data_IF_140858423858
#
_entry.id   IF_140858423858
#
_cell.length_a   1.000
_cell.length_b   1.000
_cell.length_c   1.000
_cell.angle_alpha   90.00
_cell.angle_beta   90.00
_cell.angle_gamma   90.00
#
_symmetry.space_group_name_H-M   'P 1'
#
loop_
_entity.id
_entity.type
_entity.pdbx_description
1 polymer ?
#
# COMPACT_ATOMS: atom_id res chain seq x y z
N UNK A 1 -7.63 28.76 -52.16
CA UNK A 1 -7.74 29.96 -51.54
C UNK A 1 -9.51 29.02 -50.11
N UNK A 2 -8.92 28.26 -49.18
CA UNK A 2 -9.81 28.46 -48.37
C UNK A 2 -10.12 28.44 -46.51
N UNK A 3 -9.79 29.29 -46.36
CA UNK A 3 -9.35 30.59 -45.14
C UNK A 3 -9.33 29.64 -43.54
N UNK A 4 -8.97 30.71 -42.75
CA UNK A 4 -8.73 30.33 -41.74
C UNK A 4 -10.12 30.82 -40.67
N UNK A 5 -10.18 30.03 -39.82
CA UNK A 5 -10.47 30.55 -38.24
C UNK A 5 -10.05 29.94 -37.41
N UNK A 6 -8.54 30.77 -36.94
CA UNK A 6 -8.34 30.60 -35.72
C UNK A 6 -9.50 31.20 -34.71
N UNK A 7 -10.33 30.50 -34.02
CA UNK A 7 -11.06 30.71 -32.71
C UNK A 7 -10.61 29.98 -31.33
N UNK A 8 -10.22 31.29 -30.41
CA UNK A 8 -10.22 31.15 -29.44
C UNK A 8 -11.10 30.43 -28.35
N UNK A 9 -11.02 29.40 -27.77
CA UNK A 9 -11.56 29.34 -26.47
C UNK A 9 -10.66 28.95 -25.40
N UNK A 10 -10.56 30.27 -25.04
CA UNK A 10 -10.63 30.28 -23.50
C UNK A 10 -9.75 29.68 -22.27
N UNK A 11 -8.47 30.03 -21.59
CA UNK A 11 -8.11 29.28 -20.83
C UNK A 11 -9.20 29.40 -19.09
N UNK A 12 -9.91 27.61 -18.97
CA UNK A 12 -11.02 27.84 -18.04
C UNK A 12 -10.17 28.01 -16.33
N UNK A 13 -9.06 28.87 -16.85
CA UNK A 13 -8.35 28.93 -14.95
C UNK A 13 -7.86 31.16 -14.92
N UNK A 14 -8.60 31.28 -16.35
CA UNK A 14 -8.14 32.47 -15.93
C UNK A 14 -9.51 33.10 -14.90
N UNK A 15 -8.94 33.42 -14.04
CA UNK A 15 -9.68 34.20 -12.77
C UNK A 15 -10.84 33.97 -11.65
N UNK A 16 -9.47 33.38 -10.52
CA UNK A 16 -10.74 33.69 -9.29
C UNK A 16 -9.41 34.01 -8.05
N UNK A 17 -9.38 34.94 -8.13
CA UNK A 17 -8.53 35.49 -6.90
C UNK A 17 -9.26 35.32 -5.52
N UNK A 18 -8.75 34.66 -4.64
CA UNK A 18 -8.84 34.69 -3.07
C UNK A 18 -8.29 35.29 -2.35
N UNK A 19 -8.99 36.60 -2.11
CA UNK A 19 -8.19 37.20 -0.84
C UNK A 19 -8.58 36.33 0.59
N UNK A 20 -7.57 36.66 1.27
CA UNK A 20 -7.49 36.56 2.66
C UNK A 20 -7.10 37.35 3.36
N UNK A 21 -7.53 38.12 4.41
CA UNK A 21 -7.17 39.03 4.90
C UNK A 21 -6.88 38.25 6.35
N UNK A 22 -5.54 38.67 6.77
CA UNK A 22 -5.35 38.44 8.19
C UNK A 22 -4.09 38.10 8.16
N UNK A 23 -2.70 38.67 8.37
CA UNK A 23 -1.46 37.98 9.34
C UNK A 23 -1.27 38.99 10.68
N UNK A 24 -1.53 38.70 11.97
CA UNK A 24 -1.08 39.08 13.04
C UNK A 24 -0.04 38.08 13.52
N UNK A 25 1.00 39.12 14.05
CA UNK A 25 1.99 38.55 15.09
C UNK A 25 2.26 37.09 15.46
N UNK A 26 3.63 37.01 15.11
CA UNK A 26 4.80 35.96 15.96
C UNK A 26 4.61 36.93 16.95
N UNK A 27 5.15 36.45 18.22
CA UNK A 27 5.27 36.52 19.37
C UNK A 27 6.07 34.98 20.05
N UNK A 28 7.28 35.25 20.65
CA UNK A 28 7.69 34.27 21.10
C UNK A 28 7.62 33.60 22.47
N UNK A 29 8.74 32.70 23.06
CA UNK A 29 9.33 32.01 24.27
C UNK A 29 8.04 31.94 25.31
N UNK A 30 8.08 31.10 25.95
CA UNK A 30 8.65 30.65 27.64
C UNK A 30 8.81 29.19 27.83
N UNK A 31 10.06 28.33 27.72
CA UNK A 31 10.46 27.71 28.38
C UNK A 31 9.63 27.18 29.70
N UNK A 32 9.31 25.70 29.82
CA UNK A 32 8.84 25.42 31.12
C UNK A 32 9.57 24.16 31.10
N UNK A 33 11.18 23.95 31.74
CA UNK A 33 11.62 22.53 32.43
C UNK A 33 10.83 22.79 33.71
N UNK A 34 10.55 21.51 33.97
CA UNK A 34 9.63 20.62 35.23
C UNK A 34 10.87 19.45 35.25
N UNK A 35 11.52 19.21 36.05
CA UNK A 35 12.60 18.23 36.25
C UNK A 35 11.72 16.92 36.42
N UNK A 36 12.57 16.41 35.80
CA UNK A 36 12.28 14.44 36.41
C UNK A 36 13.18 13.83 37.50
N UNK A 37 12.33 13.67 38.92
CA UNK A 37 12.74 12.61 39.70
C UNK A 37 12.50 11.28 39.28
N UNK A 38 13.30 10.43 38.98
CA UNK A 38 12.95 9.11 38.44
C UNK A 38 13.11 7.87 39.39
N UNK A 39 12.30 7.63 39.91
CA UNK A 39 12.75 6.09 40.90
C UNK A 39 12.56 4.97 39.79
N UNK A 40 13.97 4.42 40.20
CA UNK A 40 13.67 2.68 39.24
C UNK A 40 12.76 1.75 39.78
N UNK A 41 11.43 1.95 38.81
CA UNK A 41 10.70 0.91 38.38
C UNK A 41 11.11 -0.04 37.83
N UNK A 42 10.88 -1.47 37.83
CA UNK A 42 11.63 -2.20 37.63
C UNK A 42 10.54 -2.31 36.31
N UNK A 43 10.46 -1.59 35.49
CA UNK A 43 9.70 -2.37 33.59
C UNK A 43 9.95 -3.69 33.61
N UNK A 44 9.27 -4.61 33.90
CA UNK A 44 8.92 -5.72 33.06
C UNK A 44 8.59 -5.33 31.41
N UNK A 45 9.72 -5.40 30.29
CA UNK A 45 8.99 -4.51 29.06
C UNK A 45 8.38 -5.23 28.71
N UNK A 46 7.69 -4.70 28.44
CA UNK A 46 6.06 -5.01 27.21
C UNK A 46 6.51 -5.71 26.28
N UNK A 47 6.59 -6.90 25.85
CA UNK A 47 7.33 -7.45 24.46
C UNK A 47 5.61 -6.52 23.64
N UNK A 48 6.14 -6.14 22.49
CA UNK A 48 5.87 -4.75 21.78
C UNK A 48 4.85 -6.24 20.97
N UNK A 49 3.34 -5.92 21.48
CA UNK A 49 2.19 -6.51 20.30
C UNK A 49 2.47 -6.13 19.04
N UNK A 50 2.22 -6.84 18.43
CA UNK A 50 2.92 -5.97 16.99
C UNK A 50 1.03 -5.91 16.44
N UNK A 51 1.27 -4.57 16.32
CA UNK A 51 -0.18 -4.09 15.86
C UNK A 51 -0.47 -4.36 14.54
N UNK A 52 -1.34 -5.54 13.96
CA UNK A 52 -1.70 -5.61 12.91
C UNK A 52 -1.78 -4.63 11.79
N UNK A 53 -1.09 -5.41 10.68
CA UNK A 53 -0.87 -4.92 9.55
C UNK A 53 -1.60 -3.15 9.03
N UNK A 54 -3.03 -3.97 8.88
CA UNK A 54 -4.14 -3.34 8.43
C UNK A 54 -4.79 -1.95 9.17
N UNK A 55 -4.32 -1.99 10.49
CA UNK A 55 -4.28 -0.86 11.64
C UNK A 55 -3.03 0.05 11.39
N UNK A 56 -2.12 0.18 10.92
CA UNK A 56 -0.58 0.92 10.72
C UNK A 56 -0.44 1.67 9.51
N UNK A 57 -1.48 1.19 8.78
CA UNK A 57 -1.18 1.64 7.32
C UNK A 57 -2.10 2.61 7.19
N UNK A 58 -2.07 3.65 5.76
CA UNK A 58 -2.74 4.80 5.57
C UNK A 58 -3.53 4.47 4.07
N UNK A 59 -2.48 3.47 3.56
CA UNK A 59 -2.42 2.77 1.72
C UNK A 59 -2.04 1.57 2.07
N UNK A 60 -2.31 1.01 0.88
CA UNK A 60 -2.31 -0.61 0.73
C UNK A 60 -0.76 -0.38 0.19
N UNK A 61 -0.19 0.56 -0.36
CA UNK A 61 1.09 0.53 -0.83
C UNK A 61 2.51 1.20 -0.10
N UNK A 62 1.77 1.12 0.95
CA UNK A 62 2.75 2.27 2.55
C UNK A 62 4.00 0.61 2.63
N UNK A 63 4.99 1.11 2.80
CA UNK A 63 6.33 0.39 2.99
C UNK A 63 6.08 -0.81 2.16
N UNK A 64 5.74 -0.76 1.01
CA UNK A 64 5.85 -1.65 -0.41
C UNK A 64 6.55 -1.32 -1.26
N UNK A 65 7.80 -2.02 -2.12
CA UNK A 65 8.76 -1.98 -3.14
C UNK A 65 7.64 -2.01 -4.53
N UNK A 66 7.85 -1.67 -5.39
CA UNK A 66 7.05 -2.07 -7.05
C UNK A 66 7.59 -3.07 -7.22
N UNK A 67 6.76 -4.43 -7.48
CA UNK A 67 7.28 -5.16 -8.26
C UNK A 67 6.04 -5.46 -9.37
N UNK A 68 6.34 -5.29 -10.61
CA UNK A 68 5.79 -5.66 -11.89
C UNK A 68 5.67 -7.10 -12.09
N UNK A 69 4.25 -7.96 -12.28
CA UNK A 69 3.74 -9.22 -12.35
C UNK A 69 3.06 -9.59 -12.95
N UNK A 70 3.37 -10.50 -14.21
CA UNK A 70 2.57 -10.86 -15.75
C UNK A 70 2.19 -12.26 -15.23
N UNK A 71 0.56 -12.60 -15.04
CA UNK A 71 0.20 -13.82 -15.14
C UNK A 71 -0.63 -14.35 -16.28
N UNK A 72 -0.62 -15.65 -16.32
CA UNK A 72 -1.18 -16.13 -17.19
C UNK A 72 -2.75 -15.88 -16.93
N UNK A 73 -3.17 -16.17 -18.31
CA UNK A 73 -4.90 -15.64 -18.20
C UNK A 73 -5.47 -16.26 -17.16
N UNK A 74 -5.33 -17.99 -16.90
CA UNK A 74 -6.10 -18.73 -15.92
C UNK A 74 -5.63 -17.79 -14.30
N UNK A 75 -4.24 -18.11 -14.40
CA UNK A 75 -3.76 -17.76 -12.73
C UNK A 75 -4.32 -16.53 -12.84
N UNK A 76 -4.80 -15.63 -13.37
CA UNK A 76 -5.24 -14.03 -13.58
C UNK A 76 -6.58 -14.83 -12.72
N UNK A 77 -7.45 -15.24 -13.50
CA UNK A 77 -9.08 -15.13 -13.21
C UNK A 77 -9.08 -15.97 -11.81
N UNK A 78 -8.19 -17.18 -11.45
CA UNK A 78 -7.58 -18.18 -10.31
C UNK A 78 -7.90 -17.19 -9.07
N UNK A 79 -6.95 -16.38 -9.40
CA UNK A 79 -7.12 -14.79 -8.43
C UNK A 79 -7.78 -13.99 -7.92
N UNK A 80 -8.73 -13.85 -8.89
CA UNK A 80 -9.67 -13.23 -9.18
C UNK A 80 -10.93 -13.72 -7.95
N UNK A 81 -11.48 -15.18 -8.26
CA UNK A 81 -11.93 -16.29 -7.74
C UNK A 81 -11.52 -16.15 -5.99
N UNK A 82 -10.34 -16.48 -6.05
CA UNK A 82 -9.31 -16.75 -4.30
C UNK A 82 -9.92 -15.02 -3.58
N UNK A 83 -9.82 -14.18 -5.02
CA UNK A 83 -10.54 -12.73 -3.99
C UNK A 83 -11.18 -12.56 -3.46
N UNK A 84 -13.18 -12.80 -4.45
CA UNK A 84 -14.13 -12.66 -3.72
C UNK A 84 -14.25 -14.18 -2.93
N UNK A 85 -13.68 -15.24 -2.99
CA UNK A 85 -13.96 -16.54 -1.92
C UNK A 85 -13.48 -15.60 -0.75
N UNK A 86 -12.11 -15.53 -0.43
CA UNK A 86 -11.83 -14.46 1.06
C UNK A 86 -12.57 -13.39 1.29
N UNK A 87 -13.36 -12.36 0.63
CA UNK A 87 -13.97 -11.64 0.95
C UNK A 87 -15.26 -11.58 1.56
N UNK A 88 -15.78 -12.91 1.13
CA UNK A 88 -17.16 -13.56 1.32
C UNK A 88 -16.68 -14.16 2.49
N UNK A 89 -15.68 -14.63 2.94
CA UNK A 89 -15.58 -15.42 4.10
C UNK A 89 -14.94 -14.01 5.01
N UNK A 90 -14.42 -13.23 4.87
CA UNK A 90 -14.07 -12.41 5.84
C UNK A 90 -15.37 -11.49 5.80
N UNK A 91 -16.21 -11.17 5.40
CA UNK A 91 -17.77 -10.16 5.61
C UNK A 91 -17.21 -8.98 5.05
N UNK A 92 -15.64 -8.46 4.40
CA UNK A 92 -15.22 -7.63 4.64
C UNK A 92 -14.36 -7.50 2.86
N UNK A 93 -14.02 -6.35 2.56
CA UNK A 93 -13.41 -5.86 1.43
C UNK A 93 -12.12 -6.50 1.54
N UNK A 94 -11.36 -6.80 1.01
CA UNK A 94 -9.46 -7.23 0.57
C UNK A 94 -9.16 -6.87 -0.40
N UNK A 95 -8.24 -5.59 -0.32
CA UNK A 95 -7.49 -5.37 -1.40
C UNK A 95 -6.79 -6.94 -2.15
N UNK A 96 -6.26 -6.44 -3.96
CA UNK A 96 -5.60 -7.30 -4.08
C UNK A 96 -4.46 -7.58 -4.01
N UNK A 97 -3.79 -6.03 -3.74
CA UNK A 97 -2.07 -5.91 -2.97
C UNK A 97 -1.91 -6.76 -1.95
N UNK A 98 -2.76 -7.16 -1.10
CA UNK A 98 -3.06 -7.86 0.19
C UNK A 98 -3.08 -9.56 -0.24
N UNK A 99 -3.85 -9.62 -1.03
CA UNK A 99 -3.98 -11.40 -1.06
C UNK A 99 -2.80 -11.61 -1.84
N UNK A 100 -2.22 -11.04 -3.05
CA UNK A 100 -0.87 -11.29 -3.64
C UNK A 100 0.31 -11.16 -2.75
N UNK A 101 0.56 -10.01 -2.03
CA UNK A 101 1.89 -10.67 -0.77
C UNK A 101 1.22 -11.86 -0.32
N UNK A 102 -0.23 -11.95 0.19
CA UNK A 102 -0.54 -13.24 1.58
C UNK A 102 0.22 -14.52 0.25
N UNK A 103 -0.47 -14.78 -0.50
CA UNK A 103 0.00 -15.93 -1.61
C UNK A 103 1.23 -15.52 -1.86
N UNK A 104 2.29 -14.83 -1.96
CA UNK A 104 3.59 -14.89 -2.24
C UNK A 104 4.28 -15.36 -0.94
N UNK A 105 3.67 -14.84 0.26
CA UNK A 105 4.81 -15.01 1.59
C UNK A 105 4.44 -16.65 2.04
N UNK A 106 3.28 -16.86 1.76
CA UNK A 106 2.40 -18.57 1.95
C UNK A 106 3.29 -19.21 0.77
N UNK A 107 3.64 -18.96 -0.61
CA UNK A 107 4.33 -19.87 -1.50
C UNK A 107 6.04 -19.70 -1.13
N UNK A 108 6.89 -18.81 -0.75
CA UNK A 108 8.20 -18.30 0.26
C UNK A 108 8.06 -19.41 1.24
N UNK A 109 7.31 -19.63 1.98
CA UNK A 109 7.18 -20.64 3.15
C UNK A 109 6.89 -22.07 2.55
N UNK A 110 6.37 -22.13 1.56
CA UNK A 110 5.85 -23.62 0.82
C UNK A 110 6.36 -24.26 -0.08
N UNK A 111 7.87 -24.51 -0.47
CA UNK A 111 9.14 -24.05 -1.31
C UNK A 111 8.61 -25.60 -2.03
N UNK A 112 8.32 -26.98 -1.26
CA UNK A 112 8.09 -27.79 -1.86
C UNK A 112 7.02 -28.34 -3.00
N UNK A 113 5.85 -27.09 -2.62
CA UNK A 113 4.64 -27.40 -3.52
C UNK A 113 5.20 -26.44 -4.77
N UNK A 114 5.80 -25.09 -4.59
CA UNK A 114 6.06 -24.27 -5.72
C UNK A 114 7.05 -24.80 -6.56
N UNK A 115 8.24 -25.67 -6.11
CA UNK A 115 9.28 -27.19 -7.15
C UNK A 115 8.23 -27.52 -7.18
N UNK A 116 7.19 -28.43 -6.61
CA UNK A 116 5.83 -29.26 -7.74
C UNK A 116 5.66 -28.74 -8.98
N UNK A 117 4.57 -27.49 -8.76
CA UNK A 117 4.19 -26.54 -9.93
C UNK A 117 5.13 -26.66 -10.54
N UNK A 118 6.61 -26.02 -10.49
CA UNK A 118 7.90 -25.61 -11.27
C UNK A 118 8.29 -27.04 -12.35
N UNK A 119 7.89 -27.94 -11.60
CA UNK A 119 8.19 -29.18 -12.36
C UNK A 119 7.16 -29.84 -13.07
N UNK A 120 5.86 -29.28 -13.01
CA UNK A 120 4.74 -29.66 -13.86
C UNK A 120 4.69 -28.76 -14.94
N UNK A 121 5.55 -27.47 -15.03
CA UNK A 121 5.51 -26.34 -15.93
C UNK A 121 6.69 -27.19 -17.04
N UNK A 122 7.65 -27.97 -16.09
CA UNK A 122 8.63 -28.54 -17.05
C UNK A 122 10.44 -28.29 -16.43
N UNK A 123 10.68 -27.19 -15.53
CA UNK A 123 11.31 -26.93 -14.81
C UNK A 123 12.37 -28.15 -14.41
N UNK A 124 13.78 -28.40 -14.31
CA UNK A 124 14.24 -29.61 -14.02
C UNK A 124 14.27 -31.08 -14.66
N UNK A 125 13.25 -30.03 -16.11
CA UNK A 125 13.40 -32.00 -17.36
C UNK A 125 14.57 -31.64 -17.53
N UNK A 126 15.27 -32.55 -18.11
CA UNK A 126 16.09 -33.04 -19.33
C UNK A 126 15.88 -33.91 -20.14
N UNK A 127 16.36 -33.84 -21.84
CA UNK A 127 15.60 -34.48 -22.63
C UNK A 127 17.14 -35.33 -23.04
N UNK A 128 17.70 -36.04 -22.98
CA UNK A 128 18.83 -37.09 -23.99
C UNK A 128 18.34 -37.08 -25.01
#
# INVERSE_FOLDING_TARGET
>A
MTGMKEGAGEDPFADSEPVPTQSSESDADDERETESDSEPTMTETPQPTEIPMILRRDSVQDNRDRVPLFLQQETKRDERDALRELEARFDDDLSLTDLREALVLIGLDNLDDVEGQLRGWGYGLTFD
#
